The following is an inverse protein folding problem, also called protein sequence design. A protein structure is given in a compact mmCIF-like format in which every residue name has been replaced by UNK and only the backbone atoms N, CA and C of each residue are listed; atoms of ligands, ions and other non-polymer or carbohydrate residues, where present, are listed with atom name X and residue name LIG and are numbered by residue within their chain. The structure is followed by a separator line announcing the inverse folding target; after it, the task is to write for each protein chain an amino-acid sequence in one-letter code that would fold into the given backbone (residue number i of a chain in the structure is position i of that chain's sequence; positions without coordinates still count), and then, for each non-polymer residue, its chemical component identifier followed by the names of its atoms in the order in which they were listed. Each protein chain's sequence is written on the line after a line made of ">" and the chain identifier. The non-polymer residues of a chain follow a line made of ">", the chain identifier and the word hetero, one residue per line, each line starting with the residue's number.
data_IF_136117176050
#
_entry.id   IF_136117176050
#
_cell.length_a   1.000
_cell.length_b   1.000
_cell.length_c   1.000
_cell.angle_alpha   90.00
_cell.angle_beta   90.00
_cell.angle_gamma   90.00
#
_symmetry.space_group_name_H-M   'P 1'
#
loop_
_entity.id
_entity.type
_entity.pdbx_description
1 polymer ?
#
# COMPACT_ATOMS: atom_id res chain seq x y z
N UNK A 1 2.13 6.42 -6.61
CA UNK A 1 2.91 6.77 -4.94
C UNK A 1 4.16 6.93 -5.52
N UNK A 2 4.92 7.98 -4.75
CA UNK A 2 6.07 8.21 -4.15
C UNK A 2 6.74 7.57 -2.98
N UNK A 3 8.15 6.92 -2.99
CA UNK A 3 8.79 7.12 -2.22
C UNK A 3 9.56 7.75 -1.76
N UNK A 4 9.80 8.33 -0.37
CA UNK A 4 10.89 8.85 0.20
C UNK A 4 11.59 8.39 1.41
N UNK A 5 12.53 8.93 1.97
CA UNK A 5 13.31 8.50 3.00
C UNK A 5 14.00 9.42 3.87
N UNK A 6 14.49 9.61 4.73
CA UNK A 6 14.94 10.66 5.33
C UNK A 6 16.60 10.44 5.13
N UNK A 7 17.24 9.15 4.88
CA UNK A 7 18.61 9.03 4.54
C UNK A 7 19.07 8.62 3.23
N UNK A 8 17.70 9.02 2.35
CA UNK A 8 18.47 9.30 0.94
C UNK A 8 17.70 10.35 -0.05
N UNK A 9 19.02 10.76 -0.43
CA UNK A 9 18.37 11.75 -1.45
C UNK A 9 17.73 11.47 -2.70
N UNK A 10 17.09 10.58 -2.47
CA UNK A 10 16.10 9.86 -4.14
C UNK A 10 14.96 10.13 -3.75
N UNK A 11 13.78 10.65 -4.74
CA UNK A 11 12.76 10.09 -4.62
C UNK A 11 12.20 8.96 -6.01
N UNK A 12 11.70 7.75 -5.51
CA UNK A 12 11.39 6.68 -6.10
C UNK A 12 9.47 6.96 -6.21
N UNK A 13 9.32 6.85 -7.68
CA UNK A 13 8.25 7.23 -8.43
C UNK A 13 7.69 5.33 -8.69
N UNK A 14 6.38 5.20 -8.40
CA UNK A 14 5.62 4.14 -9.12
C UNK A 14 4.23 4.36 -9.19
N UNK A 15 3.22 4.06 -10.24
CA UNK A 15 2.37 4.48 -10.73
C UNK A 15 1.78 3.80 -12.05
N UNK A 16 0.66 4.03 -12.53
CA UNK A 16 -0.19 3.98 -14.06
C UNK A 16 0.58 4.74 -14.95
N UNK A 17 0.45 4.20 -16.26
CA UNK A 17 1.13 4.95 -17.41
C UNK A 17 -0.46 5.18 -18.10
N UNK A 18 -1.19 6.49 -18.36
CA UNK A 18 -2.14 6.42 -18.90
C UNK A 18 -2.41 7.46 -20.25
N UNK A 19 -3.28 6.70 -20.92
CA UNK A 19 -3.65 7.73 -22.22
C UNK A 19 -4.72 8.09 -21.94
N UNK A 20 -4.57 9.60 -21.50
CA UNK A 20 -5.83 10.34 -20.92
C UNK A 20 -6.20 9.37 -19.54
N UNK A 21 -7.54 8.90 -19.17
CA UNK A 21 -7.83 8.15 -17.90
C UNK A 21 -7.98 7.06 -18.34
N UNK A 22 -7.05 6.14 -18.92
CA UNK A 22 -7.17 4.58 -19.62
C UNK A 22 -5.62 4.17 -18.97
N UNK A 23 -5.56 3.23 -17.98
CA UNK A 23 -4.17 2.41 -17.77
C UNK A 23 -4.25 1.66 -19.04
N UNK A 24 -2.76 2.35 -19.20
CA UNK A 24 -1.92 1.19 -20.45
C UNK A 24 -0.57 0.75 -20.07
N UNK A 25 -0.30 1.26 -18.98
CA UNK A 25 1.04 0.72 -18.31
C UNK A 25 1.32 0.62 -16.95
N UNK A 26 2.55 0.22 -16.78
CA UNK A 26 3.25 0.81 -15.21
C UNK A 26 4.19 0.91 -14.74
N UNK A 27 4.71 2.07 -14.39
CA UNK A 27 5.93 2.31 -13.98
C UNK A 27 6.47 1.58 -12.64
N UNK A 28 7.05 1.06 -12.48
CA UNK A 28 7.76 0.22 -11.33
C UNK A 28 8.65 -0.15 -11.16
N UNK A 29 9.10 0.04 -9.76
CA UNK A 29 10.66 0.25 -9.22
C UNK A 29 11.64 -1.47 -9.36
N UNK A 30 10.86 -2.57 -9.03
CA UNK A 30 11.10 -3.42 -9.31
C UNK A 30 10.36 -4.67 -10.92
N UNK A 31 11.12 -4.69 -11.65
CA UNK A 31 10.65 -5.53 -12.69
C UNK A 31 11.30 -6.80 -12.24
N UNK A 32 10.33 -7.83 -11.50
CA UNK A 32 10.98 -8.90 -10.78
C UNK A 32 10.53 -9.83 -12.15
N UNK A 33 12.04 -10.07 -13.20
CA UNK A 33 11.78 -10.88 -14.11
C UNK A 33 11.04 -12.53 -13.71
N UNK A 34 10.05 -12.55 -13.08
CA UNK A 34 9.78 -14.42 -12.85
C UNK A 34 8.14 -13.83 -11.97
N UNK A 35 7.24 -14.33 -13.08
CA UNK A 35 6.04 -15.42 -13.33
C UNK A 35 5.14 -14.76 -11.93
N UNK A 36 5.05 -13.79 -11.29
CA UNK A 36 3.89 -13.11 -10.26
C UNK A 36 3.16 -12.92 -10.84
N UNK A 37 2.03 -14.32 -11.30
CA UNK A 37 0.48 -13.37 -11.92
C UNK A 37 -0.41 -12.21 -10.87
N UNK A 38 0.41 -11.57 -10.09
CA UNK A 38 0.10 -10.83 -9.27
C UNK A 38 0.37 -9.47 -9.28
N UNK A 39 -0.65 -8.94 -9.52
CA UNK A 39 -1.00 -7.28 -9.85
C UNK A 39 0.15 -6.18 -9.35
N UNK A 40 1.04 -5.79 -10.34
CA UNK A 40 1.95 -5.07 -10.15
C UNK A 40 1.45 -3.79 -8.39
N UNK A 41 0.19 -3.88 -8.40
CA UNK A 41 -0.17 -2.71 -7.52
C UNK A 41 0.26 -2.70 -6.26
N UNK A 42 0.63 -1.76 -4.78
CA UNK A 42 0.33 -1.85 -3.86
C UNK A 42 -0.39 -1.44 -3.12
N UNK A 43 -0.87 -2.04 -2.10
CA UNK A 43 -2.61 -2.30 -1.51
C UNK A 43 -3.31 -0.70 -1.71
N UNK A 44 -2.18 0.29 -1.24
CA UNK A 44 -2.84 1.46 -0.83
C UNK A 44 -2.46 2.29 -2.19
N UNK A 45 -2.11 1.82 -3.00
CA UNK A 45 -2.37 2.26 -5.13
C UNK A 45 -3.75 2.31 -5.81
N UNK A 46 -4.58 1.41 -5.43
CA UNK A 46 -5.93 1.36 -5.95
C UNK A 46 -7.33 1.87 -4.89
N UNK A 47 -8.04 1.96 -5.56
CA UNK A 47 -9.44 1.88 -4.77
C UNK A 47 -10.43 1.10 -5.45
N UNK A 48 -11.43 1.08 -4.75
CA UNK A 48 -12.67 0.05 -5.98
C UNK A 48 -13.87 0.69 -5.38
N UNK A 49 -15.24 0.80 -6.17
CA UNK A 49 -16.91 1.23 -5.39
C UNK A 49 -16.85 -0.24 -4.71
N UNK A 50 -17.51 0.41 -3.47
CA UNK A 50 -17.76 -0.52 -2.21
C UNK A 50 -18.83 -1.72 -2.31
N UNK A 51 -19.10 -1.54 -3.55
CA UNK A 51 -20.59 -2.43 -4.32
C UNK A 51 -20.11 -3.87 -4.51
N UNK A 52 -18.64 -3.99 -4.97
CA UNK A 52 -17.51 -5.00 -4.72
C UNK A 52 -17.33 -5.98 -3.61
N UNK A 53 -17.72 -5.74 -2.61
CA UNK A 53 -17.66 -5.78 -1.10
C UNK A 53 -18.83 -7.05 -0.78
N UNK A 54 -20.28 -6.87 -1.62
CA UNK A 54 -20.80 -7.20 -1.08
C UNK A 54 -22.11 -7.87 -2.41
N UNK A 55 -21.28 -7.98 -3.54
CA UNK A 55 -21.34 -8.44 -5.05
C UNK A 55 -21.57 -10.18 -4.34
N UNK A 56 -23.17 -10.71 -4.33
CA UNK A 56 -23.36 -11.95 -3.79
C UNK A 56 -22.62 -12.76 -5.40
N UNK A 57 -22.40 -12.56 -6.56
CA UNK A 57 -21.64 -13.52 -7.41
C UNK A 57 -20.13 -13.52 -6.80
N UNK A 58 -19.47 -12.88 -6.59
CA UNK A 58 -18.05 -12.60 -6.14
C UNK A 58 -17.98 -13.12 -4.62
N UNK A 59 -18.60 -12.76 -3.80
CA UNK A 59 -18.55 -13.40 -2.46
C UNK A 59 -19.29 -14.44 -1.88
N UNK A 60 -20.17 -14.81 -2.86
CA UNK A 60 -21.47 -15.84 -2.50
C UNK A 60 -21.45 -17.32 -2.62
N UNK A 61 -20.33 -17.71 -2.89
CA UNK A 61 -19.57 -19.32 -3.37
C UNK A 61 -18.29 -19.42 -2.25
N UNK A 62 -17.87 -20.00 -0.60
CA UNK A 62 -17.36 -20.75 -0.28
C UNK A 62 -16.79 -21.31 -0.69
N UNK A 63 -15.71 -21.84 -2.01
CA UNK A 63 -14.99 -22.41 -2.32
C UNK A 63 -14.55 -23.14 -0.98
N UNK A 64 -15.04 -24.59 -1.45
CA UNK A 64 -14.63 -25.45 -0.46
C UNK A 64 -13.32 -25.79 0.23
N UNK A 65 -12.56 -24.88 -0.58
CA UNK A 65 -11.10 -25.23 -0.32
C UNK A 65 -10.18 -24.14 0.40
N UNK A 66 -11.00 -23.08 0.44
CA UNK A 66 -10.08 -22.07 0.82
C UNK A 66 -9.99 -21.38 2.28
N UNK A 67 -8.74 -22.51 3.08
CA UNK A 67 -8.21 -22.01 3.98
C UNK A 67 -8.52 -20.37 4.54
N UNK A 68 -8.86 -20.55 6.06
CA UNK A 68 -8.90 -19.60 7.21
C UNK A 68 -7.65 -18.65 7.00
N UNK A 69 -7.07 -19.08 6.09
CA UNK A 69 -5.62 -18.29 6.41
C UNK A 69 -5.73 -17.34 5.32
N UNK A 70 -6.38 -17.24 4.10
CA UNK A 70 -6.55 -16.26 2.91
C UNK A 70 -6.27 -14.67 3.77
N UNK A 71 -5.64 -13.89 3.05
CA UNK A 71 -5.13 -13.04 3.42
C UNK A 71 -6.43 -11.82 2.99
N UNK A 72 -7.11 -11.33 3.69
CA UNK A 72 -8.46 -10.44 2.75
C UNK A 72 -8.31 -9.78 1.61
N UNK A 73 -6.55 -8.93 2.34
CA UNK A 73 -6.25 -7.63 0.93
C UNK A 73 -5.95 -8.30 -0.27
N UNK A 74 -5.19 -9.24 -0.09
CA UNK A 74 -4.98 -10.04 -1.47
C UNK A 74 -6.46 -10.44 -2.17
N UNK A 75 -7.23 -11.16 -1.15
CA UNK A 75 -8.81 -11.30 -2.56
C UNK A 75 -9.26 -10.02 -2.27
N UNK A 76 -9.10 -8.94 -2.12
CA UNK A 76 -9.89 -8.07 -2.77
C UNK A 76 -8.87 -7.21 -3.40
N UNK A 77 -7.80 -7.11 -3.17
CA UNK A 77 -6.92 -6.45 -4.31
C UNK A 77 -7.61 -7.65 -6.00
N UNK A 78 -7.36 -8.93 -6.05
CA UNK A 78 -7.67 -9.81 -7.05
C UNK A 78 -9.25 -9.52 -7.67
N UNK A 79 -10.21 -9.40 -6.60
CA UNK A 79 -11.64 -9.08 -6.86
C UNK A 79 -11.75 -8.01 -7.73
N UNK A 80 -10.97 -6.77 -7.19
CA UNK A 80 -10.93 -5.01 -7.63
C UNK A 80 -10.33 -5.10 -9.22
N UNK A 81 -9.50 -6.16 -9.09
CA UNK A 81 -8.23 -6.10 -11.05
C UNK A 81 -8.59 -7.33 -11.43
N UNK A 82 -9.98 -8.10 -11.47
CA UNK A 82 -10.77 -8.93 -12.27
C UNK A 82 -10.50 -8.73 -13.60
N UNK A 83 -10.56 -7.09 -13.99
CA UNK A 83 -10.35 -6.50 -15.52
C UNK A 83 -9.39 -5.26 -15.62
N UNK A 84 -7.97 -5.37 -15.87
CA UNK A 84 -7.44 -4.61 -16.11
C UNK A 84 -8.11 -3.58 -17.17
N UNK A 85 -8.45 -3.68 -17.94
CA UNK A 85 -9.14 -2.90 -19.10
C UNK A 85 -10.02 -1.71 -18.53
N UNK A 86 -10.85 -2.12 -17.43
CA UNK A 86 -11.62 -1.12 -16.68
C UNK A 86 -10.86 -0.47 -15.91
N UNK A 87 -9.63 -0.41 -15.50
CA UNK A 87 -8.66 0.45 -14.71
C UNK A 87 -8.62 1.78 -15.36
N UNK A 88 -9.02 3.01 -14.40
CA UNK A 88 -8.88 4.33 -14.04
C UNK A 88 -8.05 4.94 -13.82
N UNK A 89 -7.38 5.89 -14.62
CA UNK A 89 -6.20 6.66 -14.02
C UNK A 89 -6.89 7.43 -13.14
N UNK A 90 -6.04 7.98 -11.97
CA UNK A 90 -6.23 9.15 -10.95
C UNK A 90 -5.00 10.21 -10.82
N UNK A 91 -4.66 11.05 -11.10
CA UNK A 91 -5.92 12.20 -11.52
C UNK A 91 -6.32 11.76 -12.97
N UNK A 92 -7.92 12.05 -13.67
CA UNK A 92 -7.99 11.35 -15.21
C UNK A 92 -7.51 12.51 -16.62
N UNK A 93 -6.76 13.38 -16.04
CA UNK A 93 -6.28 13.74 -17.56
C UNK A 93 -5.08 13.26 -17.89
N UNK A 94 -3.89 12.60 -17.12
CA UNK A 94 -3.00 11.86 -17.41
C UNK A 94 -2.31 11.28 -16.23
N UNK A 95 -2.52 10.53 -15.10
CA UNK A 95 -1.84 10.05 -14.39
C UNK A 95 -0.97 10.86 -13.84
N UNK A 96 -0.82 12.18 -13.96
CA UNK A 96 1.00 12.56 -13.78
C UNK A 96 1.01 13.57 -12.52
N UNK A 97 0.31 13.22 -11.31
CA UNK A 97 0.42 13.64 -9.72
C UNK A 97 0.55 12.40 -9.40
N UNK A 98 1.62 13.00 -8.36
CA UNK A 98 1.68 12.05 -7.17
C UNK A 98 0.49 12.30 -6.08
N UNK A 99 -0.46 11.65 -5.57
CA UNK A 99 -1.52 11.71 -4.61
C UNK A 99 -1.55 10.72 -3.38
N UNK A 100 -0.25 10.09 -3.07
CA UNK A 100 0.33 9.22 -2.50
C UNK A 100 1.87 9.29 -2.19
N UNK A 101 2.16 9.75 -0.95
CA UNK A 101 3.24 9.23 -0.22
C UNK A 101 3.89 8.15 0.69
N UNK A 102 4.74 7.49 0.58
CA UNK A 102 5.27 6.36 1.27
C UNK A 102 6.34 6.72 2.21
N UNK A 103 6.12 7.50 2.79
CA UNK A 103 7.35 8.23 3.88
C UNK A 103 7.97 7.20 4.70
N UNK A 104 9.40 6.83 4.70
CA UNK A 104 9.76 6.07 5.70
C UNK A 104 10.29 6.95 6.82
N UNK A 105 9.82 7.24 7.73
CA UNK A 105 10.05 7.88 8.99
C UNK A 105 11.19 6.97 9.77
N UNK A 106 12.57 6.77 10.56
CA UNK A 106 12.88 6.40 10.90
C UNK A 106 12.59 6.84 12.37
N UNK A 107 12.43 5.73 13.42
CA UNK A 107 11.73 5.96 14.85
C UNK A 107 13.30 5.89 15.70
N UNK A 108 13.40 6.92 16.02
CA UNK A 108 14.65 7.90 16.61
C UNK A 108 14.64 7.01 17.72
N UNK A 109 16.36 6.13 17.99
CA UNK A 109 16.59 5.87 19.25
C UNK A 109 16.35 6.53 20.18
N UNK A 110 15.13 6.57 20.93
CA UNK A 110 14.47 7.42 22.41
C UNK A 110 16.14 7.26 23.15
N UNK A 111 17.29 8.24 23.37
CA UNK A 111 18.86 8.03 24.41
C UNK A 111 18.18 7.75 25.98
N UNK A 112 18.27 6.79 26.26
CA UNK A 112 18.46 6.12 27.77
C UNK A 112 18.72 6.79 28.20
N UNK A 113 17.98 7.86 28.85
CA UNK A 113 18.14 9.09 30.10
C UNK A 113 17.55 8.68 31.26
N UNK A 114 16.31 8.39 30.93
CA UNK A 114 15.33 7.57 32.02
C UNK A 114 15.29 6.52 33.05
N UNK A 115 16.81 6.32 33.75
CA UNK A 115 16.90 5.59 35.03
C UNK A 115 17.37 5.83 35.70
N UNK A 116 17.51 7.37 36.65
CA UNK A 116 17.84 7.24 38.00
C UNK A 116 17.51 8.23 38.41
N UNK A 117 16.29 8.46 39.44
CA UNK A 117 15.94 9.61 40.26
C UNK A 117 15.85 8.63 41.82
N UNK A 118 17.78 8.47 42.42
CA UNK A 118 16.97 8.06 43.79
C UNK A 118 16.37 9.03 44.64
N UNK A 119 15.69 7.78 45.36
CA UNK A 119 15.01 8.45 46.51
C UNK A 119 15.58 9.86 47.20
N UNK A 120 15.13 11.03 47.43
CA UNK A 120 15.85 11.68 48.51
C UNK A 120 15.57 10.92 50.41
N UNK A 121 16.34 11.17 50.72
CA UNK A 121 16.20 10.73 52.26
C UNK A 121 15.94 11.78 52.63
N UNK A 122 14.69 11.22 53.41
CA UNK A 122 13.70 12.36 54.24
C UNK A 122 14.13 11.65 55.65
N UNK A 123 15.19 12.15 56.37
CA UNK A 123 16.02 12.48 57.68
C UNK A 123 16.45 13.68 57.31
N UNK A 124 15.39 14.55 58.35
CA UNK A 124 15.99 15.69 59.45
C UNK A 124 15.01 16.74 59.10
N UNK A 125 13.83 16.88 59.55
CA UNK A 125 12.84 17.98 60.81
C UNK A 125 12.25 17.46 61.65
#
# INVERSE_FOLDING_TARGET
>A
MASLSANRNKVIMEGPVCDSSQVIGWHLKKMNNETETRSPLHISGFSFNSSILWDPERWGRPSSVQDNSQNSIKFVKEVALEDESKLKGIPQEDCSRILLWNLHIPVGTIPRYHQRLTPLDDSRR
#
